data_IF_496549575443
#
_entry.id   IF_496549575443
#
_cell.length_a   1.000
_cell.length_b   1.000
_cell.length_c   1.000
_cell.angle_alpha   90.00
_cell.angle_beta   90.00
_cell.angle_gamma   90.00
#
_symmetry.space_group_name_H-M   'P 1'
#
loop_
_entity.id
_entity.type
_entity.pdbx_description
1 polymer ?
#
# COMPACT_ATOMS: atom_id res chain seq x y z
N UNK A 1 22.07 -28.26 6.82
CA UNK A 1 20.46 -27.70 6.73
C UNK A 1 20.46 -27.16 7.86
N UNK A 2 20.55 -25.42 7.61
CA UNK A 2 20.56 -24.46 8.78
C UNK A 2 19.11 -23.78 8.70
N UNK A 3 18.68 -23.87 9.56
CA UNK A 3 17.38 -23.19 10.05
C UNK A 3 17.43 -21.67 10.56
N UNK A 4 17.37 -20.65 9.81
CA UNK A 4 17.62 -19.41 9.89
C UNK A 4 16.06 -19.22 11.08
N UNK A 5 16.58 -18.87 11.88
CA UNK A 5 15.38 -18.28 13.41
C UNK A 5 14.84 -16.82 12.73
N UNK A 6 13.72 -17.17 12.69
CA UNK A 6 12.65 -15.27 12.95
C UNK A 6 13.20 -14.57 13.97
N UNK A 7 13.08 -14.10 14.45
CA UNK A 7 13.09 -12.66 15.83
C UNK A 7 11.55 -12.33 15.11
N UNK A 8 10.88 -12.84 17.06
CA UNK A 8 9.76 -13.22 16.83
C UNK A 8 9.12 -11.24 17.39
N UNK A 9 8.33 -10.43 17.09
CA UNK A 9 7.90 -9.32 17.38
C UNK A 9 7.87 -9.25 19.12
N UNK A 10 7.50 -10.33 19.91
CA UNK A 10 7.64 -10.72 21.16
C UNK A 10 8.78 -10.12 21.65
N UNK A 11 10.17 -10.70 20.83
CA UNK A 11 11.78 -10.74 21.67
C UNK A 11 11.66 -8.97 21.42
N UNK A 12 11.02 -8.02 20.41
CA UNK A 12 11.89 -7.00 20.44
C UNK A 12 10.70 -6.18 21.43
N UNK A 13 9.86 -6.27 22.02
CA UNK A 13 9.13 -5.45 22.64
C UNK A 13 9.84 -6.05 24.36
N UNK A 14 10.21 -7.32 24.35
CA UNK A 14 11.22 -7.77 25.60
C UNK A 14 12.26 -6.96 26.04
N UNK A 15 13.07 -6.39 25.09
CA UNK A 15 14.29 -5.94 25.01
C UNK A 15 14.27 -4.24 25.32
N UNK A 16 12.97 -4.27 24.60
CA UNK A 16 12.23 -2.66 25.21
C UNK A 16 12.41 -2.18 26.78
N UNK A 17 12.08 -3.48 27.45
CA UNK A 17 11.64 -3.64 28.99
C UNK A 17 12.81 -3.68 29.89
N UNK A 18 14.01 -4.15 29.57
CA UNK A 18 15.11 -4.05 30.65
C UNK A 18 15.80 -3.11 30.73
N UNK A 19 15.57 -2.32 30.17
CA UNK A 19 16.46 -0.45 30.02
C UNK A 19 15.66 -0.05 31.22
N UNK A 20 14.39 0.37 31.36
CA UNK A 20 13.99 1.39 32.29
C UNK A 20 14.09 0.67 33.93
N UNK A 21 14.86 -0.15 34.35
CA UNK A 21 15.07 0.13 35.89
C UNK A 21 16.56 0.20 35.84
N UNK A 22 17.34 1.05 35.91
CA UNK A 22 18.23 1.62 36.61
C UNK A 22 18.41 3.28 36.72
N UNK A 23 17.23 4.13 37.37
CA UNK A 23 17.91 5.34 38.02
C UNK A 23 16.55 5.88 39.20
N UNK A 24 16.69 5.51 40.18
CA UNK A 24 16.71 6.23 40.97
C UNK A 24 17.66 7.49 41.78
N UNK A 25 17.73 8.34 41.87
CA UNK A 25 17.85 9.57 42.76
C UNK A 25 17.89 11.28 42.68
N UNK A 26 17.05 11.56 43.21
CA UNK A 26 16.90 13.20 43.70
C UNK A 26 17.92 14.14 42.81
N UNK A 27 17.78 15.41 43.17
CA UNK A 27 17.64 17.05 42.24
C UNK A 27 17.90 17.64 41.73
N UNK A 28 17.69 18.51 40.79
CA UNK A 28 18.19 19.39 40.35
C UNK A 28 19.69 20.44 40.12
N UNK A 29 20.12 20.39 39.00
CA UNK A 29 20.86 22.03 38.79
C UNK A 29 20.96 21.55 36.84
N UNK A 30 20.67 22.91 36.35
CA UNK A 30 20.87 23.28 34.70
C UNK A 30 22.11 22.98 34.16
N UNK A 31 22.00 23.04 32.81
CA UNK A 31 22.65 23.55 31.78
C UNK A 31 23.73 22.34 30.90
N UNK A 32 24.08 22.46 30.37
CA UNK A 32 23.48 22.44 28.26
C UNK A 32 23.39 21.23 27.68
N UNK A 33 23.01 21.08 26.31
CA UNK A 33 22.37 20.04 25.48
C UNK A 33 24.02 19.40 25.19
N UNK A 34 23.77 18.02 25.54
CA UNK A 34 25.32 17.36 24.50
C UNK A 34 24.36 16.59 23.89
N UNK A 35 25.55 15.53 22.34
CA UNK A 35 24.32 15.24 21.59
C UNK A 35 23.88 14.22 21.65
N UNK A 36 22.71 14.49 20.65
CA UNK A 36 21.92 13.28 20.37
C UNK A 36 22.53 12.19 19.53
N UNK A 37 23.17 11.27 20.31
CA UNK A 37 24.07 9.90 19.22
C UNK A 37 22.27 9.71 18.89
N UNK A 38 22.85 9.38 17.13
CA UNK A 38 21.32 8.66 16.37
C UNK A 38 21.23 7.21 16.79
N UNK A 39 19.56 7.05 16.88
CA UNK A 39 19.30 5.76 17.41
C UNK A 39 19.48 4.42 16.44
N UNK A 40 19.86 3.27 16.75
CA UNK A 40 20.44 2.12 15.46
C UNK A 40 19.32 1.41 14.65
N UNK A 41 18.17 2.40 14.13
CA UNK A 41 17.19 1.48 13.08
C UNK A 41 17.01 2.43 12.14
N UNK A 42 17.46 4.03 11.75
CA UNK A 42 17.07 4.78 10.36
C UNK A 42 17.42 4.00 9.64
N UNK A 43 16.95 3.47 7.99
CA UNK A 43 16.94 3.67 7.34
C UNK A 43 17.92 5.23 6.44
N UNK A 44 19.02 5.20 6.40
CA UNK A 44 19.47 5.99 5.83
C UNK A 44 19.19 6.70 4.50
N UNK A 45 18.38 7.40 4.10
CA UNK A 45 18.05 8.27 3.29
C UNK A 45 18.94 8.96 2.44
N UNK A 46 19.51 8.69 0.73
CA UNK A 46 20.18 9.50 0.84
C UNK A 46 19.94 11.09 0.38
N UNK A 47 21.03 12.19 0.44
CA UNK A 47 20.65 13.46 0.23
C UNK A 47 20.49 13.49 -1.27
N UNK A 48 19.09 14.56 -1.46
CA UNK A 48 18.60 14.54 -2.86
C UNK A 48 19.92 15.04 -4.11
N UNK A 49 20.15 14.16 -5.12
CA UNK A 49 20.80 14.16 -5.84
C UNK A 49 20.23 13.82 -8.15
N UNK A 50 20.95 14.48 -8.60
CA UNK A 50 20.43 14.32 -9.43
C UNK A 50 21.11 13.09 -10.74
N UNK A 51 20.25 12.10 -10.62
CA UNK A 51 20.74 10.49 -11.42
C UNK A 51 21.70 10.93 -12.89
N UNK A 52 22.35 9.90 -13.57
CA UNK A 52 23.19 9.85 -14.80
C UNK A 52 21.80 9.85 -15.87
N UNK A 53 22.35 10.08 -16.82
CA UNK A 53 21.62 10.51 -18.20
C UNK A 53 21.67 8.72 -18.52
N UNK A 54 22.33 7.93 -18.11
CA UNK A 54 22.43 6.52 -18.52
C UNK A 54 20.66 6.11 -18.11
N UNK A 55 20.65 4.68 -18.96
CA UNK A 55 19.20 4.12 -19.06
C UNK A 55 19.23 2.96 -17.61
N UNK A 56 20.37 2.80 -17.40
CA UNK A 56 20.62 1.96 -16.54
C UNK A 56 21.13 2.70 -14.97
N UNK A 57 20.38 2.10 -14.23
CA UNK A 57 20.46 2.17 -12.83
C UNK A 57 22.05 1.44 -12.45
N UNK A 58 22.98 2.59 -12.07
CA UNK A 58 24.20 2.48 -11.27
C UNK A 58 24.04 1.41 -10.14
N UNK A 59 25.00 0.73 -9.43
CA UNK A 59 24.83 -0.15 -8.66
C UNK A 59 24.30 0.71 -6.98
N UNK A 60 24.91 2.28 -6.77
CA UNK A 60 24.27 2.81 -5.79
C UNK A 60 23.09 3.32 -5.91
N UNK A 61 22.88 3.78 -7.32
CA UNK A 61 21.30 3.98 -7.52
C UNK A 61 20.46 3.40 -7.08
N UNK A 62 21.02 1.73 -7.59
CA UNK A 62 19.81 0.78 -7.13
C UNK A 62 19.80 0.65 -5.46
N UNK A 63 20.89 0.84 -5.13
CA UNK A 63 20.70 0.80 -3.49
C UNK A 63 20.30 1.72 -2.63
N UNK A 64 20.46 3.57 -3.38
CA UNK A 64 19.42 4.54 -2.85
C UNK A 64 17.73 3.94 -3.50
N UNK A 65 17.72 3.70 -4.28
CA UNK A 65 16.15 3.16 -5.01
C UNK A 65 15.43 2.28 -3.45
N UNK A 66 16.16 1.14 -3.34
CA UNK A 66 15.59 0.59 -2.14
C UNK A 66 15.47 1.17 -1.11
N UNK A 67 16.47 1.71 -0.48
CA UNK A 67 16.29 2.49 0.84
C UNK A 67 15.40 3.92 0.84
N UNK A 68 14.98 4.33 -0.72
CA UNK A 68 13.60 5.36 -0.79
C UNK A 68 12.59 4.95 -0.52
N UNK A 69 12.65 3.55 -1.52
CA UNK A 69 11.01 2.98 -1.46
C UNK A 69 10.79 2.01 0.17
N UNK A 70 12.04 1.51 1.13
CA UNK A 70 11.55 0.93 2.12
C UNK A 70 11.38 2.53 2.98
N UNK A 71 11.42 3.81 2.73
CA UNK A 71 11.46 4.73 3.67
C UNK A 71 9.21 5.04 3.29
N UNK A 72 9.32 5.05 1.55
CA UNK A 72 8.16 5.22 1.05
C UNK A 72 7.05 4.22 1.89
N UNK A 73 7.52 3.32 1.94
CA UNK A 73 6.92 1.90 2.61
C UNK A 73 6.07 2.20 4.03
N UNK A 74 7.52 2.96 4.88
CA UNK A 74 6.80 3.12 6.12
C UNK A 74 6.06 4.26 6.36
N UNK A 75 5.56 5.19 5.52
CA UNK A 75 4.24 5.92 5.19
C UNK A 75 2.62 5.40 5.43
N UNK A 76 3.06 3.82 4.77
CA UNK A 76 2.05 2.93 4.34
C UNK A 76 1.39 2.74 5.33
N UNK A 77 2.26 1.91 6.37
CA UNK A 77 1.67 1.51 7.52
C UNK A 77 1.75 2.21 9.10
N UNK A 78 2.68 3.42 8.62
CA UNK A 78 2.28 4.75 9.26
C UNK A 78 1.28 5.10 10.24
N UNK A 79 -0.29 5.20 9.60
CA UNK A 79 -1.31 5.36 9.88
C UNK A 79 -2.07 4.42 11.14
N UNK A 80 -1.86 3.16 10.73
CA UNK A 80 -2.29 2.11 11.97
C UNK A 80 -1.03 2.07 12.94
N UNK A 81 -0.30 2.69 12.84
CA UNK A 81 0.72 2.86 14.14
C UNK A 81 0.03 4.17 15.00
N UNK A 82 -0.15 5.14 14.46
CA UNK A 82 -0.89 6.41 14.82
C UNK A 82 -1.82 6.33 15.40
N UNK A 83 -2.55 5.26 14.39
CA UNK A 83 -4.00 4.97 15.13
C UNK A 83 -3.98 4.58 16.39
N UNK A 84 -3.14 3.53 16.42
CA UNK A 84 -3.23 2.23 17.46
C UNK A 84 -2.43 3.19 18.67
N UNK A 85 -1.29 4.22 18.77
CA UNK A 85 -0.85 5.13 19.74
C UNK A 85 -2.48 6.40 20.21
N UNK A 86 -2.95 6.73 19.43
CA UNK A 86 -4.08 7.56 19.58
C UNK A 86 -4.94 6.90 20.21
N UNK A 87 -5.29 5.90 20.26
CA UNK A 87 -6.24 4.34 20.92
C UNK A 87 -5.53 4.84 22.02
N UNK A 88 -4.34 4.53 22.52
CA UNK A 88 -3.61 4.01 24.05
C UNK A 88 -3.49 5.47 24.40
N UNK A 89 -3.25 6.74 24.21
CA UNK A 89 -3.34 8.25 24.59
C UNK A 89 -4.88 8.33 24.88
N UNK A 90 -5.81 7.82 23.91
CA UNK A 90 -7.05 8.05 24.37
C UNK A 90 -8.01 7.46 25.84
N UNK A 91 -7.47 6.23 25.89
CA UNK A 91 -8.11 5.05 26.63
C UNK A 91 -7.34 5.21 27.83
N UNK A 92 -6.06 5.26 27.91
CA UNK A 92 -5.35 5.02 29.27
C UNK A 92 -5.39 6.94 29.39
N UNK A 93 -5.71 7.58 29.06
CA UNK A 93 -6.22 9.23 29.53
C UNK A 93 -4.70 9.49 29.35
N UNK A 94 -3.87 9.54 28.73
CA UNK A 94 -2.07 10.04 28.78
C UNK A 94 -2.27 11.82 28.54
N UNK A 95 -3.12 12.45 28.04
CA UNK A 95 -3.34 13.32 27.78
C UNK A 95 -3.96 14.69 29.18
N UNK A 96 -4.58 13.78 30.38
CA UNK A 96 -4.83 14.45 31.49
C UNK A 96 -4.08 15.18 32.21
N UNK A 97 -3.03 15.46 32.01
CA UNK A 97 -1.84 16.12 32.80
C UNK A 97 -1.67 17.74 32.17
N UNK A 98 -2.21 18.05 30.92
CA UNK A 98 -1.67 18.84 30.24
C UNK A 98 -3.49 19.87 29.18
N UNK A 99 -4.31 18.94 29.00
CA UNK A 99 -5.76 18.52 28.82
C UNK A 99 -7.19 18.05 29.06
N UNK A 100 -8.23 18.85 29.26
CA UNK A 100 -9.04 17.98 30.00
C UNK A 100 -9.83 16.88 29.16
N UNK A 101 -9.41 16.86 27.92
CA UNK A 101 -10.23 16.24 26.81
C UNK A 101 -9.30 15.60 25.78
N UNK A 102 -9.16 14.32 25.25
CA UNK A 102 -8.69 13.79 24.26
C UNK A 102 -8.75 14.80 22.58
N UNK A 103 -10.13 15.21 22.54
CA UNK A 103 -9.82 16.17 21.12
C UNK A 103 -9.14 17.29 21.34
N UNK A 104 -9.33 18.29 23.20
CA UNK A 104 -8.46 19.01 22.99
C UNK A 104 -6.85 19.05 22.98
N UNK A 105 -6.63 18.18 23.26
CA UNK A 105 -5.24 17.66 23.03
C UNK A 105 -4.54 16.89 21.52
N UNK A 106 -5.43 16.17 20.78
CA UNK A 106 -5.32 15.89 19.49
C UNK A 106 -5.30 17.54 18.58
N UNK A 107 -5.97 18.43 19.01
CA UNK A 107 -6.23 19.81 18.03
C UNK A 107 -4.84 20.65 18.14
N UNK A 108 -4.82 20.66 19.36
CA UNK A 108 -3.34 21.07 19.83
C UNK A 108 -1.96 20.90 19.68
N UNK A 109 -1.99 19.73 19.93
CA UNK A 109 -0.41 19.17 20.49
C UNK A 109 0.00 18.71 18.40
N UNK A 110 -1.25 18.40 18.01
CA UNK A 110 -1.23 17.64 16.28
C UNK A 110 -1.63 18.59 15.41
N UNK A 111 -2.66 19.79 15.41
CA UNK A 111 -2.83 20.49 14.86
C UNK A 111 -3.85 19.55 14.04
N UNK A 112 -4.28 18.35 14.39
CA UNK A 112 -5.24 17.52 13.58
C UNK A 112 -6.87 17.54 14.12
N UNK A 113 -7.35 17.32 13.18
CA UNK A 113 -9.13 17.49 13.17
C UNK A 113 -9.78 15.84 13.91
N UNK A 114 -10.04 16.37 15.15
CA UNK A 114 -10.94 15.08 16.15
C UNK A 114 -11.35 14.01 15.20
N UNK A 115 -11.89 14.44 14.31
CA UNK A 115 -12.87 13.52 13.15
C UNK A 115 -11.66 12.22 12.45
N UNK A 116 -10.65 12.95 12.06
CA UNK A 116 -9.12 12.35 11.94
C UNK A 116 -8.74 11.39 12.65
N UNK A 117 -8.74 11.91 14.12
CA UNK A 117 -8.05 11.10 14.94
C UNK A 117 -8.93 9.41 15.31
N UNK A 118 -10.33 9.77 15.19
CA UNK A 118 -11.38 9.10 15.68
C UNK A 118 -11.29 8.07 14.69
N UNK A 119 -11.22 8.43 13.29
CA UNK A 119 -11.05 7.59 11.90
C UNK A 119 -9.44 7.06 11.73
N UNK A 120 -8.57 7.15 12.45
CA UNK A 120 -7.27 6.13 12.47
C UNK A 120 -7.54 5.22 13.46
N UNK A 121 -7.94 5.77 14.89
CA UNK A 121 -8.58 4.51 15.67
C UNK A 121 -9.18 3.48 15.33
N UNK A 122 -10.36 3.97 14.47
CA UNK A 122 -11.34 2.65 13.75
C UNK A 122 -11.04 1.96 13.01
N UNK A 123 -9.44 2.95 11.91
CA UNK A 123 -8.92 1.95 11.16
C UNK A 123 -7.33 1.10 11.28
N UNK A 124 -6.69 0.99 12.62
CA UNK A 124 -6.11 0.28 12.90
C UNK A 124 -5.69 -0.93 13.69
N UNK A 125 -6.84 -1.31 13.86
CA UNK A 125 -7.45 -2.94 14.29
C UNK A 125 -7.75 -3.72 13.12
N UNK A 126 -8.21 -3.36 11.89
CA UNK A 126 -8.45 -3.99 10.51
C UNK A 126 -6.84 -3.52 9.71
N UNK A 127 -6.44 -2.90 10.07
CA UNK A 127 -4.79 -2.60 9.49
C UNK A 127 -4.07 -3.99 10.13
N UNK A 128 -3.95 -4.06 11.16
CA UNK A 128 -3.26 -4.93 11.55
C UNK A 128 -3.50 -6.11 11.20
N UNK A 129 -4.74 -6.87 10.76
CA UNK A 129 -4.92 -7.98 10.47
C UNK A 129 -5.03 -8.42 8.72
N UNK A 130 -4.99 -7.14 8.29
CA UNK A 130 -4.63 -7.26 7.26
C UNK A 130 -3.34 -7.06 6.43
N UNK A 131 -2.57 -6.74 7.44
CA UNK A 131 -0.49 -6.83 6.50
C UNK A 131 -0.15 -7.82 6.87
N UNK A 132 -0.43 -8.67 7.47
CA UNK A 132 0.12 -10.00 6.67
C UNK A 132 0.03 -10.48 4.99
N UNK A 133 -1.54 -9.93 5.29
CA UNK A 133 -2.08 -11.18 4.20
C UNK A 133 -1.97 -10.76 2.71
N UNK A 134 -0.38 -9.83 2.42
CA UNK A 134 0.48 -10.33 1.06
C UNK A 134 1.58 -9.43 0.84
N UNK A 135 2.40 -9.24 -0.30
CA UNK A 135 3.70 -8.25 -0.71
C UNK A 135 3.14 -7.00 -0.71
N UNK A 136 1.61 -6.69 -0.44
CA UNK A 136 0.80 -5.13 -0.97
C UNK A 136 0.69 -4.56 0.45
N UNK A 137 1.40 -3.28 0.57
CA UNK A 137 0.79 -2.40 1.88
C UNK A 137 -0.90 -2.04 1.77
N UNK A 138 -1.22 -2.37 2.57
CA UNK A 138 -2.62 -1.48 2.42
C UNK A 138 -2.92 -0.24 2.92
N UNK A 139 -3.45 0.79 2.29
CA UNK A 139 -3.80 2.16 3.47
C UNK A 139 -4.85 2.56 4.03
N UNK A 140 -4.70 3.41 4.99
CA UNK A 140 -6.18 3.74 5.38
C UNK A 140 -7.38 3.91 4.43
N UNK A 141 -7.53 4.06 3.11
CA UNK A 141 -8.15 4.42 2.84
C UNK A 141 -9.09 3.20 1.70
N UNK A 142 -7.99 2.26 1.78
CA UNK A 142 -8.60 0.84 1.47
C UNK A 142 -9.34 0.16 2.60
N UNK A 143 -8.31 0.01 3.93
CA UNK A 143 -9.23 -0.42 5.08
C UNK A 143 -10.49 0.53 5.48
N UNK A 144 -10.31 1.78 4.86
CA UNK A 144 -11.98 2.19 5.42
C UNK A 144 -13.19 2.03 4.90
N UNK A 145 -12.87 1.69 3.47
CA UNK A 145 -14.04 0.99 2.65
C UNK A 145 -14.22 -0.47 3.20
N UNK A 146 -13.50 -1.30 3.69
CA UNK A 146 -13.82 -2.21 4.54
C UNK A 146 -14.00 -2.47 5.93
N UNK A 147 -14.20 -0.82 6.40
CA UNK A 147 -14.77 -0.88 8.10
C UNK A 147 -16.34 -1.44 8.00
N UNK A 148 -17.09 -0.91 7.46
CA UNK A 148 -18.57 -1.32 7.34
C UNK A 148 -18.44 -2.99 7.68
N UNK A 149 -17.90 -3.60 6.41
CA UNK A 149 -18.33 -5.12 6.16
C UNK A 149 -17.63 -5.68 7.38
N UNK A 150 -16.36 -5.30 8.05
CA UNK A 150 -16.02 -5.60 9.25
C UNK A 150 -16.97 -5.33 10.44
N UNK A 151 -17.74 -4.71 10.31
CA UNK A 151 -18.76 -4.48 11.70
C UNK A 151 -19.87 -4.79 11.57
N UNK A 152 -19.95 -5.06 10.39
CA UNK A 152 -21.60 -5.99 10.18
C UNK A 152 -20.91 -7.62 10.43
N UNK A 153 -20.46 -8.26 9.52
CA UNK A 153 -19.66 -9.57 9.05
C UNK A 153 -18.36 -9.58 10.39
N UNK A 154 -18.01 -9.15 10.75
CA UNK A 154 -16.86 -9.78 11.57
C UNK A 154 -15.11 -9.05 10.50
N UNK A 155 -14.35 -9.03 11.20
CA UNK A 155 -13.02 -8.75 10.17
C UNK A 155 -12.35 -10.01 9.61
N UNK A 156 -12.80 -11.04 9.86
CA UNK A 156 -12.68 -12.19 8.63
C UNK A 156 -13.73 -12.10 7.58
N UNK A 157 -14.93 -11.69 7.44
CA UNK A 157 -15.11 -11.10 6.05
C UNK A 157 -14.68 -10.06 5.62
N UNK A 158 -13.90 -9.09 6.13
CA UNK A 158 -13.33 -8.09 5.30
C UNK A 158 -11.99 -8.62 4.87
N UNK A 159 -11.07 -9.95 5.69
CA UNK A 159 -10.04 -10.31 5.26
C UNK A 159 -10.48 -11.64 3.93
N UNK A 160 -11.20 -11.78 4.14
CA UNK A 160 -11.97 -12.88 2.54
C UNK A 160 -12.19 -12.11 1.20
N UNK A 161 -13.09 -10.80 2.04
CA UNK A 161 -12.93 -9.93 0.69
C UNK A 161 -11.70 -9.39 -0.07
N UNK A 162 -10.68 -8.44 1.08
CA UNK A 162 -9.54 -8.12 0.70
C UNK A 162 -8.71 -9.22 -0.02
N UNK A 163 -8.38 -10.11 0.44
CA UNK A 163 -7.45 -11.35 -0.18
C UNK A 163 -8.10 -11.66 -1.70
N UNK A 164 -9.41 -11.92 -1.63
CA UNK A 164 -10.26 -12.32 -2.89
C UNK A 164 -9.76 -11.49 -4.48
N UNK A 165 -10.16 -10.14 -3.91
CA UNK A 165 -9.58 -8.72 -4.55
C UNK A 165 -7.81 -8.74 -4.97
N UNK A 166 -6.87 -8.86 -4.07
CA UNK A 166 -5.74 -9.00 -4.08
C UNK A 166 -5.06 -10.65 -4.88
N UNK A 167 -5.56 -11.20 -4.53
CA UNK A 167 -5.19 -12.14 -5.60
C UNK A 167 -5.48 -12.49 -6.82
N UNK A 168 -6.58 -11.73 -7.38
CA UNK A 168 -7.05 -11.61 -8.61
C UNK A 168 -6.66 -11.19 -9.69
N UNK A 169 -5.75 -12.11 -10.55
CA UNK A 169 -5.07 -11.51 -11.36
C UNK A 169 -5.47 -10.29 -12.48
N UNK A 170 -4.28 -9.31 -12.55
CA UNK A 170 -4.76 -8.00 -13.39
C UNK A 170 -5.48 -6.66 -12.70
N UNK A 171 -5.93 -7.43 -11.10
CA UNK A 171 -6.55 -6.31 -10.29
C UNK A 171 -5.76 -5.33 -9.32
N UNK A 172 -6.01 -3.96 -9.49
CA UNK A 172 -5.24 -3.19 -8.82
C UNK A 172 -6.22 -3.03 -7.11
N UNK A 173 -5.91 -3.32 -6.34
CA UNK A 173 -6.47 -3.23 -5.26
C UNK A 173 -6.45 -1.76 -4.49
N UNK A 174 -7.58 -0.96 -4.60
CA UNK A 174 -7.40 0.37 -4.71
C UNK A 174 -9.24 0.68 -3.85
N UNK A 175 -9.35 1.93 -3.12
CA UNK A 175 -10.36 2.25 -2.19
C UNK A 175 -11.91 1.69 -3.20
N UNK A 176 -11.41 2.62 -4.51
CA UNK A 176 -12.67 2.15 -5.56
C UNK A 176 -13.58 1.06 -5.57
N UNK A 177 -12.46 0.04 -5.71
CA UNK A 177 -12.35 -1.57 -6.34
C UNK A 177 -13.15 -2.11 -4.49
N UNK A 178 -12.51 -1.53 -3.44
CA UNK A 178 -13.01 -2.89 -2.67
C UNK A 178 -14.40 -1.88 -2.60
N UNK A 179 -14.63 -0.70 -2.25
CA UNK A 179 -15.94 0.20 -2.43
C UNK A 179 -17.02 -0.74 -2.74
N UNK A 180 -17.00 -0.81 -4.68
CA UNK A 180 -17.55 -1.35 -5.86
C UNK A 180 -17.63 -2.78 -4.99
N UNK A 181 -16.81 -4.05 -4.80
CA UNK A 181 -17.03 -4.96 -4.44
C UNK A 181 -17.62 -5.42 -3.05
N UNK A 182 -17.26 -4.74 -1.92
CA UNK A 182 -18.20 -4.52 -0.79
C UNK A 182 -20.11 -4.21 -1.28
N UNK A 183 -20.18 -3.12 -2.20
CA UNK A 183 -20.93 -2.53 -2.92
C UNK A 183 -22.34 -3.78 -3.19
N UNK A 184 -21.57 -4.76 -4.07
CA UNK A 184 -22.44 -5.77 -4.44
C UNK A 184 -22.23 -7.02 -3.70
N UNK A 185 -21.96 -7.45 -2.19
CA UNK A 185 -22.43 -8.46 -1.03
C UNK A 185 -23.62 -7.86 -0.47
N UNK A 186 -24.79 -9.09 -0.19
CA UNK A 186 -25.38 -8.67 0.43
C UNK A 186 -25.72 -8.12 2.06
N UNK A 187 -26.09 -7.50 2.53
CA UNK A 187 -25.85 -6.68 3.64
C UNK A 187 -26.00 -7.13 4.91
N UNK A 188 -27.39 -7.98 4.92
CA UNK A 188 -27.63 -8.50 5.68
C UNK A 188 -26.68 -10.35 6.21
N UNK A 189 -26.12 -10.89 5.18
CA UNK A 189 -25.60 -11.66 5.67
C UNK A 189 -24.16 -11.79 5.24
N UNK A 190 -23.56 -12.87 5.22
CA UNK A 190 -21.91 -13.06 4.77
C UNK A 190 -21.93 -14.29 4.47
N UNK A 191 -21.80 -15.45 3.09
CA UNK A 191 -21.34 -16.32 3.24
C UNK A 191 -19.95 -16.41 2.44
N UNK A 192 -18.58 -16.64 2.80
CA UNK A 192 -18.13 -16.73 2.38
C UNK A 192 -17.39 -17.09 1.46
N UNK A 193 -18.32 -18.40 0.28
CA UNK A 193 -17.76 -19.05 -0.39
C UNK A 193 -18.87 -18.42 -1.89
N UNK A 194 -19.87 -17.80 -0.97
CA UNK A 194 -20.75 -16.90 -2.19
C UNK A 194 -20.23 -15.40 -2.47
N UNK A 195 -19.94 -15.18 -1.21
CA UNK A 195 -18.90 -13.51 -1.54
C UNK A 195 -17.67 -13.81 -2.59
N UNK A 196 -16.48 -14.82 -2.34
CA UNK A 196 -15.89 -15.04 -3.34
C UNK A 196 -15.90 -15.26 -4.80
N UNK A 197 -17.74 -15.98 -4.78
CA UNK A 197 -18.04 -16.03 -6.34
C UNK A 197 -18.15 -14.90 -6.80
N UNK A 198 -19.45 -14.05 -5.96
CA UNK A 198 -19.87 -13.01 -6.62
C UNK A 198 -18.96 -11.57 -6.77
N UNK A 199 -17.49 -11.50 -5.85
CA UNK A 199 -16.63 -10.58 -5.88
C UNK A 199 -15.91 -11.21 -7.94
N UNK A 200 -15.44 -12.24 -7.75
CA UNK A 200 -15.55 -12.47 -9.06
C UNK A 200 -15.78 -12.38 -10.01
N UNK A 201 -17.10 -12.89 -9.87
CA UNK A 201 -18.01 -12.49 -11.12
C UNK A 201 -18.27 -10.73 -11.23
N UNK A 202 -18.14 -10.12 -10.25
CA UNK A 202 -18.13 -8.59 -10.11
C UNK A 202 -16.74 -8.45 -11.05
N UNK A 203 -15.61 -8.50 -10.72
CA UNK A 203 -14.54 -8.03 -11.17
C UNK A 203 -14.44 -8.37 -12.73
N UNK A 204 -14.49 -9.88 -12.79
CA UNK A 204 -14.03 -10.20 -14.27
C UNK A 204 -15.37 -9.69 -15.33
N UNK A 205 -16.55 -9.03 -15.03
CA UNK A 205 -17.61 -8.21 -15.47
C UNK A 205 -16.95 -6.96 -15.72
N UNK A 206 -16.50 -6.46 -14.78
CA UNK A 206 -15.92 -4.77 -14.76
C UNK A 206 -14.07 -4.72 -15.12
N UNK A 207 -13.87 -5.38 -15.37
CA UNK A 207 -11.88 -6.14 -16.08
C UNK A 207 -12.63 -6.02 -17.56
N UNK A 208 -13.22 -6.93 -17.76
CA UNK A 208 -14.19 -6.79 -19.48
C UNK A 208 -14.95 -5.62 -19.68
N UNK A 209 -15.15 -4.52 -18.82
CA UNK A 209 -15.97 -3.50 -18.89
C UNK A 209 -15.36 -2.03 -18.59
N UNK A 210 -14.20 -1.64 -17.87
CA UNK A 210 -13.29 -0.84 -17.92
C UNK A 210 -12.16 -0.39 -17.01
N UNK A 211 -11.25 0.52 -17.37
CA UNK A 211 -10.20 0.88 -16.31
C UNK A 211 -10.95 2.00 -15.34
N UNK A 212 -10.32 1.56 -14.16
CA UNK A 212 -10.27 1.92 -13.01
C UNK A 212 -9.12 3.16 -13.02
N UNK A 213 -9.60 4.56 -13.85
CA UNK A 213 -9.05 5.38 -14.03
C UNK A 213 -9.68 6.70 -15.01
N UNK A 214 -11.16 6.86 -14.46
CA UNK A 214 -11.14 8.23 -14.65
C UNK A 214 -13.07 8.50 -14.00
N UNK A 215 -13.09 9.33 -13.24
CA UNK A 215 -14.35 9.51 -12.54
C UNK A 215 -15.72 9.93 -13.63
N UNK A 216 -16.80 9.73 -13.06
CA UNK A 216 -18.05 10.18 -13.69
C UNK A 216 -18.12 9.75 -15.29
N UNK A 217 -19.28 9.20 -15.69
CA UNK A 217 -19.92 9.49 -17.00
C UNK A 217 -19.73 7.80 -17.77
N UNK A 218 -21.18 7.11 -17.56
CA UNK A 218 -20.81 5.83 -18.24
C UNK A 218 -20.42 5.85 -20.16
N UNK A 219 -20.69 4.54 -20.45
CA UNK A 219 -20.45 4.29 -21.22
C UNK A 219 -19.70 2.95 -21.88
N UNK A 220 -19.61 1.79 -22.30
CA UNK A 220 -18.61 0.47 -23.03
C UNK A 220 -17.38 1.33 -23.71
N UNK A 221 -16.54 0.63 -23.10
CA UNK A 221 -15.16 1.10 -23.71
C UNK A 221 -15.36 0.87 -25.30
N UNK A 222 -14.94 1.98 -26.21
CA UNK A 222 -14.76 1.97 -27.48
C UNK A 222 -13.54 1.46 -27.89
N UNK A 223 -13.70 0.75 -29.38
CA UNK A 223 -12.62 0.01 -29.61
C UNK A 223 -11.12 0.62 -29.81
N UNK A 224 -11.13 3.11 -29.94
CA UNK A 224 -10.24 3.39 -29.87
C UNK A 224 -9.67 3.61 -28.38
N UNK A 225 -10.59 3.16 -26.85
CA UNK A 225 -9.92 3.03 -25.82
C UNK A 225 -9.17 1.73 -25.68
N UNK A 226 -9.55 0.65 -26.38
CA UNK A 226 -8.82 -0.53 -26.24
C UNK A 226 -7.84 0.10 -27.05
N UNK A 227 -7.29 1.07 -28.37
CA UNK A 227 -6.16 1.02 -28.67
C UNK A 227 -5.48 1.92 -28.45
N UNK A 228 -5.88 3.21 -27.66
CA UNK A 228 -5.51 3.49 -26.59
C UNK A 228 -4.12 3.01 -25.63
N UNK A 229 -5.06 1.82 -24.93
CA UNK A 229 -4.28 1.16 -23.58
C UNK A 229 -3.07 0.79 -24.83
N UNK A 230 -3.46 -0.26 -25.50
CA UNK A 230 -2.15 -0.84 -26.31
C UNK A 230 -1.17 0.00 -26.40
N UNK A 231 -1.28 1.31 -27.36
CA UNK A 231 -0.52 2.48 -27.56
C UNK A 231 0.36 2.81 -26.18
N UNK A 232 -0.49 3.19 -25.26
CA UNK A 232 0.03 3.57 -23.69
C UNK A 232 0.99 2.39 -23.16
N UNK A 233 1.18 1.14 -23.30
CA UNK A 233 1.69 0.06 -23.23
C UNK A 233 3.28 0.05 -23.89
N UNK A 234 2.52 -0.20 -25.58
CA UNK A 234 3.87 0.45 -26.65
C UNK A 234 5.29 1.21 -26.67
N UNK A 235 4.55 3.00 -26.62
CA UNK A 235 4.93 3.90 -25.78
C UNK A 235 5.58 3.34 -24.24
N UNK A 236 5.08 3.05 -23.63
CA UNK A 236 5.86 2.38 -22.21
C UNK A 236 7.23 1.55 -22.17
N UNK A 237 7.20 0.38 -23.20
CA UNK A 237 8.06 -0.72 -23.80
C UNK A 237 9.31 0.26 -24.78
N UNK A 238 8.66 1.16 -25.20
CA UNK A 238 9.73 2.04 -26.06
C UNK A 238 10.23 2.93 -25.35
N UNK A 239 9.91 3.75 -24.73
CA UNK A 239 10.27 4.39 -23.78
C UNK A 239 11.51 4.15 -22.59
N UNK A 240 10.87 3.01 -21.77
CA UNK A 240 12.15 2.17 -21.32
C UNK A 240 12.96 1.53 -22.38
N UNK A 241 14.30 1.67 -21.68
CA UNK A 241 15.42 0.88 -22.50
C UNK A 241 15.25 -0.45 -22.76
N UNK A 242 14.29 -0.98 -22.65
CA UNK A 242 13.85 -2.44 -22.94
C UNK A 242 13.76 -3.36 -24.31
N UNK A 243 13.84 -2.62 -24.82
CA UNK A 243 14.04 -3.20 -26.25
C UNK A 243 15.32 -2.98 -26.72
N UNK A 244 16.03 -2.03 -26.48
CA UNK A 244 17.30 -1.66 -26.37
C UNK A 244 18.08 -2.49 -25.91
N UNK A 245 17.64 -3.26 -24.95
CA UNK A 245 18.70 -3.96 -23.98
C UNK A 245 18.61 -5.53 -24.30
N UNK A 246 17.26 -5.49 -24.65
CA UNK A 246 16.67 -7.52 -25.34
C UNK A 246 17.49 -7.09 -26.42
N UNK A 247 17.82 -6.39 -27.41
CA UNK A 247 17.93 -5.71 -28.78
C UNK A 247 19.40 -6.48 -28.49
N UNK A 248 20.85 -5.87 -27.13
CA UNK A 248 21.72 -6.58 -27.46
C UNK A 248 22.17 -7.84 -26.33
N UNK A 249 21.10 -8.43 -26.17
CA UNK A 249 20.97 -10.01 -25.81
C UNK A 249 21.28 -10.90 -26.61
N UNK A 250 19.70 -10.54 -27.33
CA UNK A 250 19.06 -11.32 -28.46
C UNK A 250 18.38 -11.07 -29.37
N UNK A 251 19.11 -10.29 -30.29
CA UNK A 251 18.34 -8.74 -31.12
C UNK A 251 17.74 -9.95 -32.28
N UNK A 252 17.58 -11.74 -32.57
CA UNK A 252 16.77 -12.06 -33.43
C UNK A 252 15.28 -12.28 -32.81
N UNK A 253 15.50 -12.57 -31.25
CA UNK A 253 14.19 -13.18 -30.44
C UNK A 253 13.29 -11.60 -30.91
N UNK A 254 14.15 -10.07 -30.74
CA UNK A 254 13.12 -8.85 -30.62
C UNK A 254 12.52 -8.47 -32.23
N UNK A 255 13.43 -9.26 -33.23
CA UNK A 255 12.75 -9.23 -34.26
C UNK A 255 11.86 -9.97 -35.10
N UNK A 256 11.55 -10.86 -34.49
CA UNK A 256 10.61 -12.22 -34.42
C UNK A 256 9.53 -11.27 -33.17
N UNK A 257 9.66 -11.07 -32.23
CA UNK A 257 8.23 -10.50 -31.30
C UNK A 257 7.53 -9.46 -31.75
N UNK A 258 8.64 -8.42 -32.86
CA UNK A 258 8.32 -7.18 -33.56
C UNK A 258 7.49 -7.56 -34.60
N UNK A 259 7.97 -8.98 -35.34
CA UNK A 259 7.19 -9.46 -36.66
C UNK A 259 5.69 -9.89 -36.64
N UNK A 260 5.84 -10.66 -35.42
CA UNK A 260 4.52 -11.37 -34.63
C UNK A 260 3.85 -10.01 -34.47
N UNK A 261 3.94 -9.05 -33.75
CA UNK A 261 3.07 -8.04 -33.52
C UNK A 261 2.76 -7.17 -35.13
N UNK A 262 3.26 -7.24 -35.70
CA UNK A 262 2.99 -6.82 -37.53
C UNK A 262 2.08 -7.94 -37.84
N UNK A 263 2.31 -8.97 -37.90
CA UNK A 263 1.41 -9.94 -38.81
C UNK A 263 -0.09 -9.81 -37.59
N UNK A 264 -0.35 -9.68 -36.40
CA UNK A 264 -1.26 -9.17 -35.99
C UNK A 264 -2.37 -8.15 -35.97
N UNK A 265 -1.29 -7.18 -36.49
CA UNK A 265 -2.06 -5.51 -36.73
C UNK A 265 -2.56 -5.72 -38.42
N UNK A 266 -1.96 -6.35 -39.28
CA UNK A 266 -2.21 -6.90 -40.73
C UNK A 266 -3.35 -7.88 -40.13
N UNK A 267 -3.64 -8.73 -39.53
CA UNK A 267 -4.86 -9.15 -39.75
C UNK A 267 -5.75 -8.12 -38.86
N UNK A 268 -5.81 -7.84 -38.12
CA UNK A 268 -6.67 -6.50 -37.93
C UNK A 268 -7.37 -5.55 -39.05
N UNK A 269 -5.88 -4.94 -39.74
CA UNK A 269 -6.18 -4.35 -40.89
C UNK A 269 -7.26 -5.49 -42.18
N UNK A 270 -7.27 -6.24 -42.42
CA UNK A 270 -7.83 -7.05 -43.06
C UNK A 270 -9.10 -7.53 -42.88
N UNK A 271 -9.08 -7.44 -41.73
CA UNK A 271 -10.99 -7.80 -40.95
C UNK A 271 -11.40 -5.81 -41.25
N UNK A 272 -10.75 -5.41 -41.53
CA UNK A 272 -11.59 -3.66 -41.11
C UNK A 272 -11.86 -3.42 -43.26
N UNK A 273 -11.04 -4.01 -43.75
CA UNK A 273 -10.47 -3.66 -45.26
C UNK A 273 -11.55 -4.77 -45.80
#
# INVERSE_FOLDING_TARGET
MANKSRRSMADFLAQQRVVDQSADTGPAESSPAAPVEPSPSAITIPDPYTGGDEAALTERERADLVACEAAVDVLRVAFAQAGKALQVIRDARLYRESHPTFEAYVEDRWQMKTSQAYRLIQAWPLAEVLSPIGDKIINESQVRELIPLAEHHGREAAVTVYRTVAETDGVRVTAAVLKGVVGVLPPDRFDPEEAVQQIRAYLTRNVDGQDVAEAAGGSAPTFTAEVGRLRTILKRVVKRDLISRAAAEDPEEVKRVVSELRALLDEVEQKVL
#
